data_IF_229805012027
#
_entry.id   IF_229805012027
#
_cell.length_a   1.000
_cell.length_b   1.000
_cell.length_c   1.000
_cell.angle_alpha   90.00
_cell.angle_beta   90.00
_cell.angle_gamma   90.00
#
_symmetry.space_group_name_H-M   'P 1'
#
loop_
_entity.id
_entity.type
_entity.pdbx_description
1 polymer ?
#
# COMPACT_ATOMS: atom_id res chain seq x y z
N UNK A 1 9.56 -21.84 9.25
CA UNK A 1 8.72 -21.26 8.43
C UNK A 1 7.85 -20.61 7.76
N UNK A 2 7.03 -20.48 9.56
CA UNK A 2 6.39 -18.61 8.99
C UNK A 2 6.41 -17.97 9.31
N UNK A 3 7.74 -17.38 9.92
CA UNK A 3 8.18 -16.03 9.58
C UNK A 3 8.64 -15.42 7.82
N UNK A 4 8.97 -16.94 7.35
CA UNK A 4 9.08 -16.11 5.69
C UNK A 4 7.94 -15.95 4.91
N UNK A 5 6.66 -16.06 5.43
CA UNK A 5 5.27 -15.45 4.79
C UNK A 5 4.98 -14.38 5.66
N UNK A 6 5.13 -14.08 6.79
CA UNK A 6 5.45 -12.44 7.31
C UNK A 6 5.90 -11.44 6.05
N UNK A 7 7.46 -11.89 6.03
CA UNK A 7 8.15 -10.76 5.18
C UNK A 7 7.82 -10.09 3.95
N UNK A 8 7.50 -11.06 3.16
CA UNK A 8 7.17 -11.09 1.72
C UNK A 8 5.72 -10.64 1.52
N UNK A 9 4.93 -10.77 2.82
CA UNK A 9 3.95 -9.87 2.83
C UNK A 9 3.92 -8.60 3.36
N UNK A 10 4.36 -8.40 4.13
CA UNK A 10 4.80 -6.83 4.26
C UNK A 10 5.59 -5.76 3.37
N UNK A 11 6.02 -6.61 2.37
CA UNK A 11 5.82 -5.47 1.28
C UNK A 11 4.95 -5.76 0.24
N UNK A 12 4.27 -6.28 0.08
CA UNK A 12 2.86 -6.27 -0.22
C UNK A 12 1.96 -5.77 0.72
N UNK A 13 2.98 -4.80 1.69
CA UNK A 13 2.58 -3.85 2.71
C UNK A 13 1.26 -3.57 2.94
N UNK A 14 0.22 -3.74 1.77
CA UNK A 14 -1.40 -3.56 2.49
C UNK A 14 -2.24 -5.07 2.18
N UNK A 15 -1.09 -6.42 2.13
CA UNK A 15 -1.83 -7.07 1.61
C UNK A 15 -1.98 -8.36 2.41
N UNK A 16 -1.03 -8.82 3.77
CA UNK A 16 -0.75 -9.47 4.35
C UNK A 16 -0.88 -9.29 5.71
N UNK A 17 -1.72 -8.84 6.50
CA UNK A 17 -2.47 -8.69 7.66
C UNK A 17 -3.04 -9.70 8.60
N UNK A 18 -3.52 -10.44 8.05
CA UNK A 18 -4.65 -11.45 8.07
C UNK A 18 -4.60 -12.94 8.02
N UNK A 19 -3.67 -13.48 8.51
CA UNK A 19 -3.70 -15.06 8.99
C UNK A 19 -4.21 -14.74 10.55
N UNK A 20 -5.60 -14.14 10.41
CA UNK A 20 -6.64 -15.00 11.86
C UNK A 20 -7.34 -16.21 11.12
N UNK A 21 -6.83 -17.41 11.82
CA UNK A 21 -8.33 -18.75 11.72
C UNK A 21 -9.72 -18.55 11.20
N UNK A 22 -9.94 -18.42 10.09
CA UNK A 22 -11.78 -18.22 9.48
C UNK A 22 -12.61 -19.13 10.87
N UNK A 23 -13.14 -18.07 11.35
CA UNK A 23 -14.62 -18.59 11.78
C UNK A 23 -15.61 -17.80 11.65
N UNK A 24 -15.94 -17.34 10.89
CA UNK A 24 -17.04 -16.46 10.76
C UNK A 24 -17.95 -16.75 9.31
N UNK A 25 -19.34 -17.11 9.64
CA UNK A 25 -19.97 -17.10 8.00
C UNK A 25 -19.96 -16.39 7.03
N UNK A 26 -20.14 -16.76 5.58
CA UNK A 26 -20.51 -16.56 4.14
C UNK A 26 -21.94 -15.56 4.45
N UNK A 27 -22.06 -14.88 3.92
CA UNK A 27 -23.39 -13.96 3.52
C UNK A 27 -23.13 -13.82 2.17
N UNK A 28 -24.00 -14.87 1.20
CA UNK A 28 -23.95 -14.38 -0.39
C UNK A 28 -24.77 -13.05 -0.33
N UNK A 29 -24.44 -12.52 -1.24
CA UNK A 29 -25.42 -11.50 -1.92
C UNK A 29 -24.96 -11.26 -3.41
N UNK A 30 -25.93 -11.26 -4.47
CA UNK A 30 -25.46 -11.17 -5.83
C UNK A 30 -26.60 -10.36 -6.56
N UNK A 31 -26.27 -9.77 -6.99
CA UNK A 31 -26.64 -8.14 -8.07
C UNK A 31 -25.84 -8.42 -8.95
N UNK A 32 -26.19 -8.94 -10.35
CA UNK A 32 -25.48 -8.21 -11.90
C UNK A 32 -26.55 -7.41 -12.02
N UNK A 33 -25.39 -6.14 -12.19
CA UNK A 33 -26.62 -5.08 -13.43
C UNK A 33 -25.65 -5.04 -14.36
N UNK A 34 -25.76 -5.16 -15.80
CA UNK A 34 -25.10 -4.76 -17.05
C UNK A 34 -25.62 -3.34 -17.13
N UNK A 35 -24.78 -2.64 -17.50
CA UNK A 35 -24.46 -1.27 -18.02
C UNK A 35 -23.72 -1.00 -18.88
N UNK A 36 -24.52 -0.75 -19.92
CA UNK A 36 -24.38 -0.14 -21.41
C UNK A 36 -23.72 1.18 -21.41
N UNK A 37 -22.26 0.51 -22.06
CA UNK A 37 -21.52 1.63 -22.26
C UNK A 37 -21.28 2.42 -23.49
N UNK A 38 -21.95 3.90 -23.52
CA UNK A 38 -21.65 4.60 -24.75
C UNK A 38 -20.40 5.19 -24.42
N UNK A 39 -19.03 4.79 -25.21
CA UNK A 39 -17.66 5.67 -24.96
C UNK A 39 -18.32 6.51 -25.74
N UNK A 40 -18.12 7.82 -25.47
CA UNK A 40 -17.67 9.14 -25.90
C UNK A 40 -16.09 9.19 -25.75
N UNK A 41 -15.78 9.15 -27.28
CA UNK A 41 -14.10 9.86 -26.36
C UNK A 41 -14.26 11.25 -26.29
N UNK A 42 -14.07 11.34 -25.19
CA UNK A 42 -13.29 12.87 -24.75
C UNK A 42 -11.85 13.46 -24.48
N UNK A 43 -11.43 13.94 -26.06
CA UNK A 43 -9.27 14.24 -25.90
C UNK A 43 -9.51 14.40 -24.81
N UNK A 44 -9.03 13.74 -23.45
CA UNK A 44 -8.80 14.63 -22.35
C UNK A 44 -7.21 14.68 -22.03
N UNK A 45 -6.54 15.46 -22.21
CA UNK A 45 -5.12 15.83 -22.18
C UNK A 45 -4.92 14.94 -20.75
N UNK A 46 -4.12 14.25 -21.05
CA UNK A 46 -3.82 13.27 -19.70
C UNK A 46 -2.49 14.48 -18.82
N UNK A 47 -3.16 14.96 -17.82
CA UNK A 47 -2.30 15.92 -16.97
C UNK A 47 -1.03 14.91 -16.56
N UNK A 48 0.03 15.27 -16.58
CA UNK A 48 0.96 14.66 -15.93
C UNK A 48 0.94 14.43 -14.30
N UNK A 49 1.35 13.16 -13.99
CA UNK A 49 1.26 12.83 -12.36
C UNK A 49 2.02 13.94 -11.71
N UNK A 50 1.29 14.46 -10.68
CA UNK A 50 1.48 15.37 -9.41
C UNK A 50 3.02 14.58 -8.92
N UNK A 51 4.00 15.63 -9.65
CA UNK A 51 5.62 15.49 -8.77
C UNK A 51 6.22 16.51 -8.24
N UNK A 52 6.40 16.61 -7.78
CA UNK A 52 7.53 17.97 -6.88
C UNK A 52 6.56 18.75 -5.70
N UNK A 53 5.66 17.72 -5.38
CA UNK A 53 5.28 18.29 -3.96
C UNK A 53 5.85 17.58 -3.08
N UNK A 54 6.57 18.40 -1.82
CA UNK A 54 7.56 18.32 -0.81
C UNK A 54 6.43 17.07 0.12
N UNK A 55 5.05 17.20 0.30
CA UNK A 55 4.04 16.45 1.26
C UNK A 55 2.84 16.02 0.23
N UNK A 56 2.70 14.44 -0.17
CA UNK A 56 1.77 14.02 -0.40
C UNK A 56 0.99 13.07 0.84
N UNK A 57 -0.43 13.36 0.94
CA UNK A 57 -0.77 12.86 1.83
C UNK A 57 -2.34 12.13 1.09
N UNK A 58 -2.95 10.96 1.20
CA UNK A 58 -3.90 10.46 0.76
C UNK A 58 -4.68 9.32 2.05
N UNK A 59 -5.67 8.93 1.91
CA UNK A 59 -6.33 7.76 2.55
C UNK A 59 -7.26 7.41 1.61
N UNK A 60 -7.92 6.09 1.71
CA UNK A 60 -8.58 5.63 0.96
C UNK A 60 -8.82 3.73 1.83
N UNK A 61 -9.21 2.95 0.35
CA UNK A 61 -9.34 1.57 0.96
C UNK A 61 -9.18 0.75 0.39
N UNK A 62 -8.54 -0.50 0.60
CA UNK A 62 -7.99 -0.96 -0.15
C UNK A 62 -8.41 -2.43 0.14
N UNK A 63 -8.57 -3.74 -0.96
CA UNK A 63 -8.93 -5.23 -0.79
C UNK A 63 -7.76 -5.50 -1.44
N UNK A 64 -7.27 -6.60 -0.01
CA UNK A 64 -6.98 -7.79 -0.53
C UNK A 64 -7.11 -9.05 -1.27
N UNK A 65 -6.80 -9.46 -1.72
CA UNK A 65 -7.53 -10.67 -1.90
C UNK A 65 -6.45 -11.46 -2.38
N UNK A 66 -6.43 -13.25 -1.50
CA UNK A 66 -5.76 -14.46 -1.55
C UNK A 66 -6.06 -15.71 -1.46
N UNK A 67 -5.92 -16.85 -1.66
CA UNK A 67 -6.60 -18.26 -1.59
C UNK A 67 -7.21 -18.11 -0.18
N UNK A 68 -6.89 -17.39 0.80
CA UNK A 68 -8.03 -17.18 2.07
C UNK A 68 -9.16 -16.33 1.75
N UNK A 69 -9.32 -15.51 0.60
CA UNK A 69 -10.64 -14.51 0.11
C UNK A 69 -10.81 -13.25 -0.18
N UNK A 70 -11.24 -12.26 0.28
CA UNK A 70 -10.99 -10.96 0.29
C UNK A 70 -10.91 -10.01 1.60
N UNK A 71 -10.53 -9.59 1.97
CA UNK A 71 -10.08 -8.63 2.99
C UNK A 71 -9.84 -7.68 2.67
N UNK A 72 -11.31 -6.56 3.45
CA UNK A 72 -11.08 -5.16 3.02
C UNK A 72 -10.14 -4.34 4.34
N UNK A 73 -9.26 -3.26 3.65
CA UNK A 73 -9.42 -2.15 5.06
C UNK A 73 -9.02 -0.69 3.97
N UNK A 74 -9.13 0.11 5.32
CA UNK A 74 -8.72 1.70 5.42
C UNK A 74 -7.23 1.67 5.34
N UNK A 75 -7.04 2.80 4.56
CA UNK A 75 -5.15 2.88 4.80
C UNK A 75 -5.14 4.38 4.65
N UNK A 76 -3.92 5.09 5.52
CA UNK A 76 -3.53 6.16 5.19
C UNK A 76 -2.22 6.49 5.22
N UNK A 77 -2.04 7.20 4.16
CA UNK A 77 -0.22 7.31 3.64
C UNK A 77 -0.03 8.88 3.68
N UNK A 78 1.32 9.39 4.41
CA UNK A 78 2.02 10.18 4.13
C UNK A 78 2.99 9.85 3.70
N UNK A 79 3.67 10.99 2.44
CA UNK A 79 4.72 11.25 2.02
C UNK A 79 5.32 12.15 2.28
N UNK A 80 6.58 12.37 2.62
CA UNK A 80 7.61 13.41 2.64
C UNK A 80 9.02 13.11 1.78
N UNK A 81 8.55 13.79 0.26
CA UNK A 81 9.81 13.78 -0.37
C UNK A 81 11.24 13.49 -0.33
N UNK A 82 12.23 12.44 -0.23
CA UNK A 82 13.43 12.22 -0.21
C UNK A 82 13.69 12.15 1.65
N UNK A 83 12.32 12.26 2.76
CA UNK A 83 12.75 11.89 3.84
C UNK A 83 12.13 11.02 4.93
N UNK A 84 10.17 10.86 4.72
CA UNK A 84 10.05 9.93 5.36
C UNK A 84 8.86 9.58 4.65
N UNK A 85 8.43 8.33 4.39
CA UNK A 85 6.92 7.79 4.51
C UNK A 85 6.46 7.13 5.65
N UNK A 86 4.94 7.13 5.63
CA UNK A 86 4.48 6.59 6.66
C UNK A 86 3.25 5.72 6.35
N UNK A 87 2.93 5.08 6.64
CA UNK A 87 1.45 4.08 6.14
C UNK A 87 0.76 3.89 7.28
N UNK A 88 -0.36 3.76 7.71
CA UNK A 88 -0.82 3.33 8.82
C UNK A 88 -2.69 2.36 8.24
N UNK A 89 -2.90 1.51 8.38
CA UNK A 89 -3.52 0.64 8.13
C UNK A 89 -4.51 -0.20 8.94
N UNK A 90 -5.96 0.29 8.64
CA UNK A 90 -7.12 -0.31 9.96
C UNK A 90 -8.19 -1.31 9.09
N UNK A 91 -8.23 -2.21 10.31
CA UNK A 91 -9.53 -3.16 9.65
C UNK A 91 -10.98 -2.57 10.52
N UNK A 92 -11.99 -2.74 9.78
CA UNK A 92 -13.02 -1.98 11.11
C UNK A 92 -12.40 -0.88 12.29
N UNK A 93 -12.12 -0.42 11.69
CA UNK A 93 -11.83 1.39 12.76
C UNK A 93 -10.72 0.89 13.34
N UNK A 94 -10.07 -0.25 13.90
CA UNK A 94 -9.02 -1.04 14.84
C UNK A 94 -8.01 -0.64 13.92
N UNK A 95 -6.82 0.21 14.08
CA UNK A 95 -5.61 0.02 13.95
C UNK A 95 -4.85 -0.78 13.69
N UNK A 96 -4.52 -1.72 12.40
CA UNK A 96 -4.14 -3.05 12.52
C UNK A 96 -2.13 -3.29 12.39
N UNK A 97 -1.77 -1.68 11.88
CA UNK A 97 -0.79 -1.68 11.34
C UNK A 97 -0.23 -0.22 11.43
N UNK A 98 1.17 -0.01 11.71
CA UNK A 98 2.11 1.33 11.15
C UNK A 98 3.13 0.86 10.64
N UNK A 99 3.66 1.58 9.36
CA UNK A 99 5.12 1.07 9.13
C UNK A 99 5.43 2.70 8.78
N UNK A 100 6.88 2.97 8.99
CA UNK A 100 7.73 4.18 8.95
C UNK A 100 8.73 3.54 7.95
N UNK A 101 8.98 4.43 6.77
CA UNK A 101 10.38 4.23 5.84
C UNK A 101 10.90 5.42 5.62
N UNK A 102 12.23 5.49 5.79
CA UNK A 102 12.57 6.34 5.91
C UNK A 102 13.76 6.37 5.00
N UNK A 103 15.36 7.24 4.72
CA UNK A 103 16.50 6.97 3.80
C UNK A 103 17.17 5.77 4.27
N UNK A 104 17.34 5.81 5.68
CA UNK A 104 18.43 4.53 6.05
C UNK A 104 17.40 3.68 6.87
N UNK A 105 16.41 3.74 7.07
CA UNK A 105 15.57 2.28 7.91
C UNK A 105 14.31 2.22 8.01
N UNK A 106 13.12 1.41 8.22
CA UNK A 106 12.32 0.63 8.38
C UNK A 106 11.72 0.57 9.48
N UNK A 107 10.91 0.81 10.02
CA UNK A 107 10.17 0.23 11.30
C UNK A 107 8.55 -0.09 10.50
N UNK A 108 8.24 -1.05 11.29
CA UNK A 108 7.13 -1.41 11.31
C UNK A 108 6.39 -2.09 12.72
N UNK A 109 4.83 -1.74 12.57
CA UNK A 109 4.72 -2.45 14.02
C UNK A 109 3.18 -2.68 13.50
N UNK A 110 3.11 -4.39 14.20
CA UNK A 110 1.88 -5.25 13.84
C UNK A 110 1.27 -4.94 15.09
N UNK A 111 -0.23 -4.66 15.31
CA UNK A 111 -0.77 -4.20 16.37
C UNK A 111 -1.59 -5.49 16.95
N UNK A 112 -1.97 -6.77 15.58
CA UNK A 112 -2.78 -7.58 16.09
C UNK A 112 -1.55 -8.55 16.73
N UNK A 113 -0.51 -8.70 16.23
CA UNK A 113 0.20 -9.60 17.24
C UNK A 113 1.36 -8.99 18.13
N UNK A 114 1.56 -8.11 18.59
CA UNK A 114 2.10 -6.80 19.41
C UNK A 114 3.74 -7.52 19.41
N UNK A 115 3.68 -7.01 17.65
CA UNK A 115 5.13 -6.89 17.21
C UNK A 115 5.67 -6.17 16.65
N UNK A 116 7.16 -5.62 16.70
CA UNK A 116 7.33 -4.69 16.09
C UNK A 116 8.91 -5.32 15.12
N UNK A 117 9.10 -4.86 14.10
CA UNK A 117 10.62 -4.96 13.45
C UNK A 117 11.05 -3.40 13.30
N UNK A 118 12.19 -3.46 13.63
CA UNK A 118 13.04 -2.12 13.10
C UNK A 118 14.40 -2.19 13.21
N UNK A 119 14.80 -2.31 11.34
CA UNK A 119 16.22 -2.41 11.40
C UNK A 119 16.53 -1.15 9.76
N UNK A 120 17.62 -1.45 8.84
CA UNK A 120 17.64 -1.23 7.97
C UNK A 120 16.99 -1.99 6.88
N UNK A 121 17.15 -1.58 5.13
CA UNK A 121 16.73 -2.51 4.25
C UNK A 121 17.20 -4.01 4.36
N UNK A 122 18.59 -4.03 4.67
CA UNK A 122 19.48 -5.24 4.08
C UNK A 122 18.47 -6.42 4.72
N UNK A 123 17.64 -6.32 5.78
CA UNK A 123 17.16 -8.16 6.32
C UNK A 123 15.97 -8.16 5.38
N UNK A 124 15.11 -7.08 4.93
CA UNK A 124 14.23 -7.13 3.82
C UNK A 124 14.47 -7.71 2.98
N UNK A 125 15.66 -7.14 2.06
CA UNK A 125 15.90 -7.77 1.05
C UNK A 125 16.86 -8.71 0.75
N UNK A 126 16.94 -9.93 1.74
CA UNK A 126 17.08 -11.27 1.59
C UNK A 126 15.87 -11.75 1.32
N UNK A 127 14.77 -11.41 1.41
CA UNK A 127 13.27 -12.37 1.14
C UNK A 127 13.02 -11.81 -0.15
N UNK A 128 12.91 -10.39 -0.61
CA UNK A 128 12.71 -9.88 -1.73
C UNK A 128 13.25 -10.50 -3.09
N UNK A 129 12.72 -10.55 -4.26
CA UNK A 129 13.07 -10.54 -5.61
C UNK A 129 13.32 -9.64 -5.83
N UNK A 130 13.77 -8.90 -5.29
CA UNK A 130 13.99 -7.18 -6.01
C UNK A 130 15.11 -6.35 -5.14
N UNK A 131 15.82 -5.59 -5.30
CA UNK A 131 16.40 -4.53 -4.24
C UNK A 131 15.24 -3.37 -3.55
N UNK A 132 14.91 -3.81 -2.49
CA UNK A 132 14.36 -2.64 -1.68
C UNK A 132 14.91 -1.59 -1.15
N UNK A 133 14.73 -0.24 -1.23
CA UNK A 133 15.56 1.05 -0.79
C UNK A 133 14.14 1.58 -0.79
N UNK A 134 14.41 3.40 -0.03
CA UNK A 134 13.47 4.37 0.20
C UNK A 134 13.13 4.94 -0.98
N UNK A 135 14.26 4.48 -1.74
CA UNK A 135 13.11 5.13 -3.41
C UNK A 135 12.48 4.39 -3.93
N UNK A 136 12.73 3.01 -3.70
CA UNK A 136 11.84 1.85 -4.74
C UNK A 136 10.12 2.69 -3.83
N UNK A 137 10.10 2.23 -2.48
CA UNK A 137 9.03 2.17 -2.10
C UNK A 137 8.31 3.82 -1.75
N UNK A 138 8.67 4.73 -2.25
CA UNK A 138 8.69 6.26 -2.71
C UNK A 138 7.93 6.13 -3.86
N UNK A 139 8.93 5.68 -4.74
CA UNK A 139 8.08 5.30 -5.79
C UNK A 139 6.91 4.77 -6.74
N UNK A 140 7.02 3.19 -5.27
CA UNK A 140 5.51 2.60 -5.88
C UNK A 140 4.04 3.45 -5.02
N UNK A 141 4.57 3.94 -3.63
CA UNK A 141 3.39 4.62 -3.43
C UNK A 141 2.95 6.16 -4.42
N UNK A 142 3.97 6.64 -4.82
CA UNK A 142 4.14 7.83 -5.93
C UNK A 142 3.33 7.71 -6.84
N UNK A 143 3.51 6.19 -7.78
CA UNK A 143 2.58 5.67 -8.93
C UNK A 143 3.93 6.26 -10.15
N UNK A 144 4.82 6.24 -9.45
CA UNK A 144 6.49 6.13 -10.26
C UNK A 144 6.68 5.25 -10.91
N UNK A 145 5.87 4.28 -12.12
CA UNK A 145 6.07 2.90 -12.90
C UNK A 145 7.92 3.15 -13.12
N UNK A 146 8.34 4.09 -13.85
CA UNK A 146 9.47 3.25 -14.24
C UNK A 146 10.56 3.48 -13.52
N UNK A 147 10.50 4.20 -12.26
CA UNK A 147 11.56 3.63 -10.98
C UNK A 147 11.29 2.76 -10.02
N UNK A 148 10.15 1.54 -10.60
CA UNK A 148 9.77 0.45 -10.19
C UNK A 148 10.64 -0.67 -10.51
N UNK A 149 10.85 -1.89 -9.65
CA UNK A 149 11.61 -2.71 -10.80
C UNK A 149 10.87 -3.60 -11.52
N UNK A 150 11.23 -3.58 -12.66
CA UNK A 150 10.76 -4.47 -13.54
C UNK A 150 10.96 -5.71 -13.76
N UNK A 151 9.92 -6.82 -13.08
CA UNK A 151 10.72 -8.43 -13.57
C UNK A 151 8.69 -8.91 -13.95
N UNK A 152 9.47 -10.22 -13.41
CA UNK A 152 7.94 -11.54 -14.02
C UNK A 152 7.53 -11.66 -12.46
N UNK A 153 7.58 -11.14 -11.57
CA UNK A 153 6.88 -11.71 -10.27
C UNK A 153 6.10 -10.55 -9.72
N UNK A 154 5.82 -9.26 -10.34
CA UNK A 154 5.16 -8.36 -9.65
C UNK A 154 4.53 -7.27 -10.47
N UNK A 155 3.52 -6.70 -10.67
CA UNK A 155 2.38 -5.70 -11.67
C UNK A 155 2.30 -5.20 -10.34
N UNK A 156 2.36 -3.80 -11.14
CA UNK A 156 1.85 -2.79 -10.61
C UNK A 156 1.24 -1.53 -11.68
N UNK A 157 0.17 -1.36 -11.07
CA UNK A 157 -0.77 -0.51 -12.11
C UNK A 157 -1.79 0.54 -11.39
N UNK A 158 -1.92 1.82 -11.91
CA UNK A 158 -2.70 2.72 -11.57
C UNK A 158 -3.46 3.58 -12.55
N UNK A 159 -4.40 3.92 -12.27
CA UNK A 159 -5.72 4.34 -13.11
C UNK A 159 -6.27 5.33 -12.44
N UNK A 160 -7.57 5.48 -12.86
CA UNK A 160 -8.52 6.69 -12.75
C UNK A 160 -7.66 7.90 -12.52
N UNK A 161 -6.71 8.32 -13.20
CA UNK A 161 -6.59 9.90 -12.91
C UNK A 161 -7.11 10.81 -12.61
N UNK A 162 -6.98 12.05 -11.62
CA UNK A 162 -8.12 12.49 -11.76
C UNK A 162 -7.37 14.22 -11.17
N UNK A 163 -7.82 15.22 -11.66
CA UNK A 163 -6.89 16.56 -11.72
C UNK A 163 -6.76 16.76 -10.14
N UNK A 164 -6.06 17.40 -9.67
CA UNK A 164 -5.02 17.37 -7.95
C UNK A 164 -5.01 19.19 -8.39
N UNK A 165 -4.40 19.93 -9.60
CA UNK A 165 -4.10 20.97 -9.67
C UNK A 165 -4.44 21.14 -11.09
N UNK A 166 -4.32 22.40 -11.63
CA UNK A 166 -4.81 23.01 -13.03
C UNK A 166 -3.58 22.59 -14.12
N UNK A 167 -2.05 21.65 -13.19
CA UNK A 167 -1.19 21.62 -14.61
C UNK A 167 -0.80 19.69 -13.84
N UNK A 168 -1.82 19.01 -12.90
CA UNK A 168 -0.87 17.81 -12.36
C UNK A 168 -2.58 16.97 -11.95
N UNK A 169 -2.37 15.59 -12.39
CA UNK A 169 -3.34 14.75 -11.81
C UNK A 169 -2.40 13.83 -11.09
N UNK A 170 -3.27 13.03 -10.00
CA UNK A 170 -2.63 11.85 -9.29
C UNK A 170 -3.46 10.66 -9.50
N UNK A 171 -3.23 9.66 -9.34
CA UNK A 171 -3.97 8.36 -9.60
C UNK A 171 -5.30 8.07 -8.18
N UNK A 172 -6.36 7.48 -8.44
CA UNK A 172 -7.08 7.32 -7.37
C UNK A 172 -6.99 5.65 -7.57
N UNK A 173 -7.24 5.14 -8.46
CA UNK A 173 -7.57 3.32 -8.05
C UNK A 173 -5.89 2.76 -8.58
N UNK A 174 -5.62 2.01 -7.76
CA UNK A 174 -4.44 1.14 -8.39
C UNK A 174 -4.67 -0.43 -7.75
N UNK A 175 -3.67 -1.27 -8.74
CA UNK A 175 -3.45 -2.59 -8.33
C UNK A 175 -2.17 -3.21 -8.06
N UNK A 176 -2.10 -4.05 -7.11
CA UNK A 176 -0.82 -4.50 -7.10
C UNK A 176 -0.82 -6.20 -7.11
N UNK A 177 0.08 -6.56 -8.06
CA UNK A 177 -0.17 -8.61 -7.61
C UNK A 177 0.77 -9.15 -8.21
N UNK A 178 1.24 -10.43 -7.16
CA UNK A 178 2.11 -10.99 -6.89
C UNK A 178 1.97 -12.22 -8.20
N UNK A 179 2.33 -12.51 -8.50
CA UNK A 179 2.53 -13.72 -10.63
C UNK A 179 2.61 -14.67 -10.13
N UNK A 180 3.44 -15.13 -8.95
CA UNK A 180 3.57 -16.55 -8.44
C UNK A 180 2.80 -16.76 -7.39
N UNK A 181 2.30 -15.87 -6.71
CA UNK A 181 0.92 -16.34 -6.02
C UNK A 181 -0.14 -15.59 -6.16
N UNK A 182 -1.29 -16.06 -5.51
CA UNK A 182 -2.53 -15.86 -5.55
C UNK A 182 -2.52 -14.53 -4.83
N UNK A 183 -1.91 -13.39 -4.76
CA UNK A 183 -2.25 -11.96 -3.94
C UNK A 183 -2.65 -11.08 -4.85
N UNK A 184 -3.21 -10.24 -4.93
CA UNK A 184 -3.44 -9.01 -5.16
C UNK A 184 -4.38 -8.40 -4.34
N UNK A 185 -3.89 -7.06 -4.11
CA UNK A 185 -4.45 -5.99 -3.67
C UNK A 185 -5.18 -4.71 -4.54
N UNK A 186 -5.91 -4.17 -4.50
CA UNK A 186 -6.73 -3.47 -5.37
C UNK A 186 -7.16 -2.17 -4.46
N UNK A 187 -6.73 -1.09 -4.39
CA UNK A 187 -6.68 0.36 -3.55
C UNK A 187 -7.71 1.14 -4.11
N UNK A 188 -8.67 2.40 -3.61
CA UNK A 188 -9.45 2.94 -4.09
C UNK A 188 -8.82 4.60 -3.37
N UNK A 189 -8.03 5.36 -3.45
CA UNK A 189 -8.39 6.84 -2.99
C UNK A 189 -9.32 6.91 -2.68
N UNK A 190 -9.67 8.03 -1.79
CA UNK A 190 -11.35 9.32 -1.65
C UNK A 190 -10.83 10.26 -1.48
N UNK A 191 -9.20 10.73 -0.93
CA UNK A 191 -9.01 11.86 -0.70
C UNK A 191 -7.07 11.94 -0.83
N UNK A 192 -7.32 13.15 -1.28
CA UNK A 192 -5.53 13.36 -1.87
C UNK A 192 -5.66 14.75 -1.15
N UNK A 193 -4.20 15.23 -0.56
CA UNK A 193 -4.08 16.78 -0.27
C UNK A 193 -2.36 16.14 -0.63
N UNK A 194 -2.21 17.50 -1.07
CA UNK A 194 -0.65 18.08 -1.55
C UNK A 194 -0.41 19.19 -0.67
N UNK A 195 1.07 19.40 -0.49
CA UNK A 195 1.50 20.00 0.05
C UNK A 195 1.62 20.32 1.67
N UNK A 196 0.35 19.60 1.84
CA UNK A 196 0.36 19.93 3.69
C UNK A 196 1.05 18.40 4.21
N UNK A 197 1.54 19.07 5.65
CA UNK A 197 2.32 17.99 6.31
C UNK A 197 1.04 16.98 7.14
N UNK A 198 1.20 15.75 7.02
CA UNK A 198 1.21 15.00 7.52
C UNK A 198 1.75 14.48 9.08
N UNK A 199 0.99 13.48 9.42
CA UNK A 199 1.41 13.05 10.78
C UNK A 199 2.25 11.95 10.85
N UNK A 200 3.75 11.65 10.88
CA UNK A 200 4.45 11.10 10.50
C UNK A 200 4.84 9.85 11.98
N UNK A 201 4.68 10.67 13.62
CA UNK A 201 4.80 10.04 14.00
C UNK A 201 4.94 8.51 14.70
N UNK A 202 5.25 7.76 14.99
CA UNK A 202 5.33 6.31 15.14
C UNK A 202 5.59 6.11 16.87
N UNK A 203 4.30 5.63 17.62
CA UNK A 203 5.01 4.87 19.09
C UNK A 203 4.61 3.67 19.32
N UNK A 204 6.02 2.81 19.41
CA UNK A 204 6.10 1.45 19.72
C UNK A 204 5.88 1.33 21.26
N UNK A 205 4.51 0.56 21.47
CA UNK A 205 4.26 0.00 22.90
C UNK A 205 5.33 -0.38 23.52
N UNK A 206 6.11 -0.03 25.11
CA UNK A 206 6.80 -0.90 25.78
C UNK A 206 6.59 -2.72 25.93
N UNK A 207 5.40 -3.04 25.52
CA UNK A 207 4.95 -4.75 25.79
C UNK A 207 4.83 -4.80 24.36
N UNK A 208 5.52 -4.32 23.11
CA UNK A 208 5.48 -5.34 21.73
C UNK A 208 6.90 -5.92 21.51
N UNK A 209 7.01 -6.96 21.14
CA UNK A 209 7.83 -7.66 20.84
C UNK A 209 8.93 -7.26 19.31
N UNK A 210 10.31 -7.17 19.80
CA UNK A 210 11.02 -6.34 18.78
C UNK A 210 11.17 -8.05 18.72
N UNK A 211 11.14 -8.23 16.78
CA UNK A 211 11.66 -9.77 15.71
C UNK A 211 12.49 -9.42 14.37
N UNK A 212 13.74 -10.30 14.54
CA UNK A 212 14.55 -9.90 13.74
C UNK A 212 13.81 -10.50 12.69
N UNK A 213 14.81 -10.61 11.40
CA UNK A 213 14.10 -10.75 9.93
C UNK A 213 15.60 -11.87 9.54
#
# INVERSE_FOLDING_TARGET
MRIRKCILSILMVVGLLMAVPSSYAQVADSAMVAADSVTVPVDTAVLPMATGYDWITYRGKADIIDTGGTRSCNFYFVNRTDSILYINIHAYSVEVMRAVFTPDSVIFVNKLTQQYFRDTYAPLNKYLPFTLDFQTVQALFNGQTEKLPQGQKLSFEYSAFEPVDSTSSFFTEFVFKELNRVIEVRGKIKVIRLGVPGVTSIRIPEKFERISL
#
